data_IF_921942615860
#
_entry.id   IF_921942615860
#
_cell.length_a   1.000
_cell.length_b   1.000
_cell.length_c   1.000
_cell.angle_alpha   90.00
_cell.angle_beta   90.00
_cell.angle_gamma   90.00
#
_symmetry.space_group_name_H-M   'P 1'
#
loop_
_entity.id
_entity.type
_entity.pdbx_description
1 polymer ?
#
# COMPACT_ATOMS: atom_id res chain seq x y z
N UNK A 1 4.54 0.43 31.62
CA UNK A 1 4.81 0.59 29.66
C UNK A 1 3.48 1.17 29.17
N UNK A 2 2.99 1.67 29.30
CA UNK A 2 1.27 1.92 28.90
C UNK A 2 0.90 2.71 27.93
N UNK A 3 1.36 2.80 26.93
CA UNK A 3 0.59 3.90 25.97
C UNK A 3 0.11 3.39 24.53
N UNK A 4 -0.12 2.06 24.56
CA UNK A 4 -1.08 1.22 23.92
C UNK A 4 -0.63 1.99 22.60
N UNK A 5 0.24 2.51 21.90
CA UNK A 5 0.69 2.85 20.62
C UNK A 5 0.39 1.54 19.63
N UNK A 6 -0.59 2.10 18.78
CA UNK A 6 -1.04 0.79 17.47
C UNK A 6 -0.42 1.60 16.06
N UNK A 7 0.55 0.75 15.69
CA UNK A 7 0.79 0.87 14.01
C UNK A 7 -0.17 0.98 13.02
N UNK A 8 -0.95 1.98 12.25
CA UNK A 8 -1.35 1.81 11.21
C UNK A 8 -1.05 1.79 9.87
N UNK A 9 -0.82 0.71 8.83
CA UNK A 9 0.36 0.38 8.04
C UNK A 9 -0.68 0.50 6.81
N UNK A 10 -0.72 1.18 5.93
CA UNK A 10 -1.16 0.77 4.53
C UNK A 10 0.70 1.40 3.04
N UNK A 11 -0.23 0.82 1.98
CA UNK A 11 0.49 0.35 0.95
C UNK A 11 0.42 2.08 0.00
N UNK A 12 1.66 2.00 -0.62
CA UNK A 12 1.54 3.27 -1.31
C UNK A 12 0.80 3.09 -2.32
N UNK A 13 0.07 3.98 -2.60
CA UNK A 13 -0.99 4.54 -3.82
C UNK A 13 -0.90 5.23 -5.03
N UNK A 14 -0.27 4.30 -6.11
CA UNK A 14 -0.23 6.22 -7.13
C UNK A 14 -1.54 6.69 -7.40
N UNK A 15 -1.58 7.65 -7.03
CA UNK A 15 -3.06 8.26 -7.23
C UNK A 15 -3.18 9.36 -8.29
N UNK A 16 -4.12 9.45 -9.08
CA UNK A 16 -4.54 10.09 -11.03
C UNK A 16 -4.41 11.67 -10.03
N UNK A 17 -3.23 12.74 -11.25
CA UNK A 17 -3.44 13.60 -10.73
C UNK A 17 -2.80 14.35 -9.61
N UNK A 18 -1.99 13.29 -9.58
CA UNK A 18 -0.72 13.58 -8.38
C UNK A 18 0.48 13.37 -9.03
N UNK A 19 1.41 14.29 -8.27
CA UNK A 19 3.01 14.02 -9.00
C UNK A 19 3.37 12.51 -9.03
N UNK A 20 2.89 11.32 -7.69
CA UNK A 20 2.96 10.14 -7.83
C UNK A 20 2.20 9.41 -8.58
N UNK A 21 1.42 9.85 -9.66
CA UNK A 21 0.59 9.38 -10.28
C UNK A 21 1.58 7.87 -11.30
N UNK A 22 2.62 8.40 -11.43
CA UNK A 22 3.51 7.52 -12.22
C UNK A 22 4.18 6.83 -11.29
N UNK A 23 5.08 7.00 -10.24
CA UNK A 23 5.74 6.11 -9.55
C UNK A 23 5.50 4.68 -9.57
N UNK A 24 6.32 3.91 -9.36
CA UNK A 24 6.72 3.04 -9.56
C UNK A 24 5.97 1.77 -8.16
N UNK A 25 4.90 1.14 -8.12
CA UNK A 25 4.51 0.50 -7.10
C UNK A 25 5.34 -0.72 -6.90
N UNK A 26 6.05 -0.77 -5.29
CA UNK A 26 6.58 -1.86 -5.38
C UNK A 26 6.11 -3.13 -4.38
N UNK A 27 6.01 -4.06 -4.86
CA UNK A 27 5.33 -5.55 -3.56
C UNK A 27 6.36 -5.29 -2.56
N UNK A 28 6.00 -5.72 -1.69
CA UNK A 28 6.63 -5.99 0.14
C UNK A 28 7.12 -7.15 -0.49
N UNK A 29 8.33 -7.50 -0.07
CA UNK A 29 9.44 -8.68 -0.37
C UNK A 29 8.66 -10.15 0.97
N UNK A 30 8.52 -11.57 0.77
CA UNK A 30 8.12 -12.21 1.51
C UNK A 30 8.52 -11.79 3.11
N UNK A 31 10.09 -11.81 3.56
CA UNK A 31 10.49 -11.28 4.65
C UNK A 31 9.56 -9.89 5.19
N UNK A 32 9.33 -8.99 4.48
CA UNK A 32 8.40 -8.08 5.03
C UNK A 32 7.23 -8.25 5.49
N UNK A 33 6.15 -9.18 4.38
CA UNK A 33 5.01 -9.65 4.38
C UNK A 33 5.01 -10.70 6.33
N UNK A 34 6.04 -11.72 6.60
CA UNK A 34 5.97 -12.31 7.21
C UNK A 34 6.09 -11.25 8.68
N UNK A 35 6.73 -9.95 9.04
CA UNK A 35 6.59 -9.17 10.06
C UNK A 35 5.77 -8.62 10.12
N UNK A 36 5.15 -7.87 8.86
CA UNK A 36 3.50 -7.54 9.28
C UNK A 36 2.89 -8.35 10.13
N UNK A 37 2.63 -9.23 9.44
CA UNK A 37 1.54 -10.59 9.84
C UNK A 37 1.77 -11.24 11.24
N UNK A 38 2.98 -10.88 11.49
CA UNK A 38 3.52 -11.09 13.21
C UNK A 38 3.24 -9.58 13.75
N UNK A 39 3.18 -9.03 13.17
CA UNK A 39 2.64 -7.85 14.00
C UNK A 39 1.33 -7.39 14.50
N UNK A 40 0.32 -7.60 13.11
CA UNK A 40 -1.12 -7.93 13.21
C UNK A 40 -1.15 -9.33 13.79
N UNK A 41 -1.30 -10.15 13.59
CA UNK A 41 -1.58 -10.68 15.25
C UNK A 41 -1.39 -11.02 16.46
N UNK A 42 -0.50 -9.90 16.52
CA UNK A 42 -0.42 -9.28 18.26
C UNK A 42 -1.46 -8.33 18.25
N UNK A 43 -1.95 -7.71 17.35
CA UNK A 43 -3.13 -6.50 17.57
C UNK A 43 -2.27 -5.13 17.73
N UNK A 44 -0.67 -4.92 17.28
CA UNK A 44 -0.24 -4.21 17.93
C UNK A 44 -0.62 -3.04 15.95
N UNK A 45 -0.05 -3.82 15.11
CA UNK A 45 -0.82 -3.31 13.80
C UNK A 45 -1.90 -3.50 12.86
N UNK A 46 -2.79 -2.67 12.66
CA UNK A 46 -3.59 -2.92 11.65
C UNK A 46 -3.63 -1.98 10.37
N UNK A 47 -5.04 -2.45 9.84
CA UNK A 47 -4.76 -1.61 8.58
C UNK A 47 -5.09 -2.62 6.75
N UNK A 48 -5.64 -1.88 6.07
CA UNK A 48 -5.80 -2.79 4.57
C UNK A 48 -4.65 -2.59 3.79
N UNK A 49 -3.42 -2.60 3.89
CA UNK A 49 -2.55 -2.48 3.37
C UNK A 49 -2.17 -4.14 2.18
N UNK A 50 -2.46 -5.43 2.57
CA UNK A 50 -2.50 -6.13 1.80
C UNK A 50 -3.91 -5.67 0.75
N UNK A 51 -4.81 -5.53 0.69
CA UNK A 51 -5.91 -4.64 -0.42
C UNK A 51 -5.21 -3.51 -1.09
N UNK A 52 -4.79 -2.81 -0.29
CA UNK A 52 -3.70 -1.62 -0.94
C UNK A 52 -2.64 -1.76 -1.63
N UNK A 53 -2.08 -3.11 -1.34
CA UNK A 53 -0.64 -3.33 -2.34
C UNK A 53 -1.90 -4.08 -4.05
N UNK A 54 -2.70 -4.71 -3.58
CA UNK A 54 -3.47 -4.72 -5.11
C UNK A 54 -4.02 -3.98 -6.09
N UNK A 55 -4.59 -2.89 -5.19
CA UNK A 55 -5.01 -1.75 -5.96
C UNK A 55 -4.24 -1.33 -6.57
N UNK A 56 -3.21 -0.86 -5.78
CA UNK A 56 -1.84 -0.03 -6.33
C UNK A 56 -1.28 -0.40 -7.64
N UNK A 57 -1.21 -1.80 -7.83
CA UNK A 57 -0.83 -2.52 -9.19
C UNK A 57 -1.58 -2.16 -10.10
N UNK A 58 -2.97 -2.36 -9.73
CA UNK A 58 -4.04 -2.18 -10.78
C UNK A 58 -4.17 -0.70 -11.45
N UNK A 59 -4.02 0.13 -10.38
CA UNK A 59 -4.23 1.76 -10.76
C UNK A 59 -2.50 1.70 -11.73
N UNK A 60 -1.55 1.70 -11.45
CA UNK A 60 -0.90 1.67 -11.60
C UNK A 60 -0.51 0.98 -13.13
N UNK A 61 -1.37 -0.05 -13.09
CA UNK A 61 -1.43 -0.54 -14.73
C UNK A 61 -1.92 0.53 -15.35
N UNK A 62 -3.65 0.56 -15.11
CA UNK A 62 -4.57 1.59 -15.85
C UNK A 62 -3.91 2.84 -16.37
N UNK A 63 -2.83 3.50 -14.93
CA UNK A 63 -2.28 5.07 -15.40
C UNK A 63 -0.82 4.92 -16.52
N UNK A 64 -1.09 3.81 -16.34
CA UNK A 64 0.53 3.34 -17.50
C UNK A 64 0.07 2.96 -18.56
N UNK A 65 -0.96 2.71 -18.63
CA UNK A 65 -1.72 1.73 -20.15
C UNK A 65 -2.37 2.78 -20.89
N UNK A 66 -3.34 3.37 -20.16
CA UNK A 66 -3.88 5.23 -20.68
C UNK A 66 -3.52 5.90 -20.18
N UNK A 67 -3.34 6.85 -21.76
CA UNK A 67 -3.80 7.94 -21.30
C UNK A 67 -4.52 9.01 -20.24
N UNK A 68 -3.69 9.69 -19.51
CA UNK A 68 -4.09 10.17 -18.39
C UNK A 68 -4.95 11.74 -19.13
N UNK A 69 -5.64 11.68 -19.87
CA UNK A 69 -6.17 12.52 -20.13
C UNK A 69 -7.64 12.57 -20.63
N UNK A 70 -8.29 11.95 -19.80
CA UNK A 70 -9.73 11.16 -19.98
C UNK A 70 -10.78 11.54 -18.75
N UNK A 71 -9.93 12.44 -17.91
CA UNK A 71 -10.77 13.12 -16.97
C UNK A 71 -10.52 14.52 -17.02
#
# INVERSE_FOLDING_TARGET
TDMGARIHAHSFMPLPKTPYAKMPVKIFTPAFKKQINLLNSKGILFGEWKKQEKLALKISKYLIENRLDQF
#
